data_IF_094587470194
#
_entry.id   IF_094587470194
#
_cell.length_a   1.000
_cell.length_b   1.000
_cell.length_c   1.000
_cell.angle_alpha   90.00
_cell.angle_beta   90.00
_cell.angle_gamma   90.00
#
_symmetry.space_group_name_H-M   'P 1'
#
loop_
_entity.id
_entity.type
_entity.pdbx_description
1 polymer ?
#
# COMPACT_ATOMS: atom_id res chain seq x y z
N UNK A 1 -31.21 -38.36 15.34
CA UNK A 1 -30.09 -38.32 16.96
C UNK A 1 -29.28 -37.26 16.45
N UNK A 2 -29.38 -36.35 17.23
CA UNK A 2 -28.80 -34.62 16.76
C UNK A 2 -27.76 -34.70 17.60
N UNK A 3 -26.19 -34.95 17.02
CA UNK A 3 -25.62 -35.01 18.10
C UNK A 3 -25.03 -33.35 18.26
N UNK A 4 -25.22 -32.78 19.84
CA UNK A 4 -24.94 -31.85 20.06
C UNK A 4 -23.16 -31.41 19.97
N UNK A 5 -22.99 -30.88 19.09
CA UNK A 5 -21.25 -30.49 19.35
C UNK A 5 -21.04 -29.90 20.86
N UNK A 6 -20.38 -30.25 21.94
CA UNK A 6 -19.96 -29.48 23.23
C UNK A 6 -19.61 -28.52 22.72
N UNK A 7 -19.45 -27.56 23.24
CA UNK A 7 -18.47 -26.61 22.86
C UNK A 7 -17.48 -26.66 23.59
N UNK A 8 -16.32 -26.80 24.01
CA UNK A 8 -15.00 -26.78 24.95
C UNK A 8 -15.10 -25.86 25.79
N UNK A 9 -15.76 -24.80 25.63
CA UNK A 9 -15.77 -23.61 26.47
C UNK A 9 -16.59 -23.34 27.43
N UNK A 10 -15.66 -23.09 28.46
CA UNK A 10 -16.56 -22.46 29.79
C UNK A 10 -17.63 -21.60 29.37
N UNK A 11 -18.56 -21.57 31.01
CA UNK A 11 -19.76 -20.55 30.58
C UNK A 11 -18.64 -19.02 30.73
N UNK A 12 -17.49 -18.94 31.81
CA UNK A 12 -17.08 -18.04 31.89
C UNK A 12 -16.25 -17.37 30.46
N UNK A 13 -15.46 -18.56 29.89
CA UNK A 13 -14.57 -18.12 29.01
C UNK A 13 -15.34 -17.65 28.00
N UNK A 14 -16.80 -18.09 27.48
CA UNK A 14 -17.60 -17.85 26.29
C UNK A 14 -18.08 -16.23 27.12
N UNK A 15 -18.31 -16.03 27.94
CA UNK A 15 -18.46 -14.34 28.32
C UNK A 15 -16.92 -13.42 28.09
N UNK A 16 -15.91 -14.16 28.48
CA UNK A 16 -14.71 -13.70 28.45
C UNK A 16 -14.76 -12.92 27.09
N UNK A 17 -14.95 -13.96 25.82
CA UNK A 17 -14.65 -14.04 24.49
C UNK A 17 -15.73 -13.11 24.21
N UNK A 18 -17.18 -12.78 24.38
CA UNK A 18 -18.27 -12.07 23.99
C UNK A 18 -17.83 -10.71 24.50
N UNK A 19 -17.57 -10.58 25.93
CA UNK A 19 -16.65 -9.21 26.16
C UNK A 19 -15.89 -9.06 25.54
N UNK A 20 -14.57 -9.57 24.93
CA UNK A 20 -13.44 -8.91 24.08
C UNK A 20 -14.10 -8.43 22.95
N UNK A 21 -15.17 -9.31 22.63
CA UNK A 21 -15.70 -9.48 21.16
C UNK A 21 -16.61 -8.07 20.98
N UNK A 22 -17.61 -7.83 22.00
CA UNK A 22 -18.41 -6.92 22.12
C UNK A 22 -17.65 -5.00 22.43
N UNK A 23 -16.46 -4.68 22.91
CA UNK A 23 -15.60 -4.13 23.54
C UNK A 23 -15.22 -2.86 22.21
N UNK A 24 -16.15 -1.95 21.79
CA UNK A 24 -15.42 -1.32 20.67
C UNK A 24 -14.44 -0.35 21.03
N UNK A 25 -13.21 -0.92 21.15
CA UNK A 25 -12.28 -0.59 21.12
C UNK A 25 -11.24 0.29 20.11
N UNK A 26 -11.10 1.72 19.96
CA UNK A 26 -10.62 2.81 19.28
C UNK A 26 -9.29 1.83 18.49
N UNK A 27 -9.17 1.89 17.04
CA UNK A 27 -8.13 1.44 16.19
C UNK A 27 -6.82 1.54 17.04
N UNK A 28 -6.66 2.45 17.82
CA UNK A 28 -4.94 2.76 18.85
C UNK A 28 -5.18 2.26 19.49
N UNK A 29 -5.55 0.85 19.58
CA UNK A 29 -5.30 0.00 20.97
C UNK A 29 -4.36 -1.14 20.83
N UNK A 30 -3.51 -1.52 21.03
CA UNK A 30 -2.29 -2.39 20.95
C UNK A 30 -2.42 -3.65 21.60
N UNK A 31 -3.69 -3.93 22.09
CA UNK A 31 -4.19 -5.32 22.38
C UNK A 31 -5.35 -6.20 21.14
N UNK A 32 -5.68 -4.78 20.48
CA UNK A 32 -6.52 -5.68 18.73
C UNK A 32 -5.29 -5.93 18.09
N UNK A 33 -4.13 -5.78 17.72
CA UNK A 33 -3.08 -5.53 16.89
C UNK A 33 -2.39 -7.08 17.37
N UNK A 34 -2.42 -7.11 18.86
CA UNK A 34 -1.83 -8.47 19.24
C UNK A 34 -2.45 -9.49 18.74
N UNK A 35 -4.11 -9.49 18.65
CA UNK A 35 -4.83 -10.57 18.08
C UNK A 35 -4.11 -10.93 17.06
N UNK A 36 -4.02 -10.28 16.12
CA UNK A 36 -3.98 -10.35 14.61
C UNK A 36 -2.64 -10.79 14.41
N UNK A 37 -1.43 -10.33 15.04
CA UNK A 37 -0.27 -10.33 14.66
C UNK A 37 0.21 -11.81 15.15
N UNK A 38 -0.80 -12.56 16.03
CA UNK A 38 -0.59 -14.04 16.73
C UNK A 38 -1.42 -14.85 16.26
N UNK A 39 -2.05 -14.50 15.16
CA UNK A 39 -2.70 -15.46 13.77
C UNK A 39 -1.99 -15.49 12.89
N UNK A 40 -0.75 -14.38 12.41
CA UNK A 40 -0.45 -14.67 11.39
C UNK A 40 0.40 -16.00 11.51
N UNK A 41 0.47 -16.39 10.32
CA UNK A 41 1.91 -17.41 10.00
C UNK A 41 3.15 -16.99 9.56
N UNK A 42 3.61 -15.86 9.46
CA UNK A 42 4.47 -15.22 9.46
C UNK A 42 5.50 -14.97 10.69
N UNK A 43 6.80 -15.06 10.31
CA UNK A 43 7.61 -14.31 11.38
C UNK A 43 7.63 -12.69 11.16
N UNK A 44 7.21 -12.23 11.85
CA UNK A 44 6.81 -10.40 12.25
C UNK A 44 8.84 -10.25 12.39
N UNK A 45 8.77 -8.87 11.51
CA UNK A 45 9.88 -8.63 11.66
C UNK A 45 9.33 -6.82 12.60
N UNK A 46 10.40 -6.40 13.65
CA UNK A 46 9.99 -5.18 14.47
C UNK A 46 9.35 -4.21 13.78
N UNK A 47 10.13 -3.50 12.57
CA UNK A 47 9.73 -2.39 11.87
C UNK A 47 8.44 -2.60 10.94
N UNK A 48 7.98 -3.98 10.27
CA UNK A 48 6.73 -4.32 9.73
C UNK A 48 5.21 -3.85 10.61
N UNK A 49 5.81 -4.21 12.13
CA UNK A 49 5.10 -4.19 13.31
C UNK A 49 4.68 -2.23 13.29
N UNK A 50 5.91 -2.06 13.82
CA UNK A 50 5.57 -0.45 13.68
C UNK A 50 5.16 0.21 12.45
N UNK A 51 4.98 -0.21 11.31
CA UNK A 51 4.81 0.34 10.34
C UNK A 51 3.03 0.18 10.13
N UNK A 52 3.10 -1.30 10.40
CA UNK A 52 0.82 -1.40 10.62
C UNK A 52 0.55 -0.58 11.57
N UNK A 53 1.52 -0.38 12.77
CA UNK A 53 0.72 0.58 13.75
C UNK A 53 0.68 2.06 13.90
N UNK A 54 1.91 2.43 12.92
CA UNK A 54 1.75 3.96 12.47
C UNK A 54 0.47 4.18 11.16
N UNK A 55 0.30 3.33 10.20
CA UNK A 55 -1.23 3.24 9.71
C UNK A 55 -2.15 3.50 10.52
N UNK A 56 -2.44 2.65 11.73
CA UNK A 56 -3.68 2.72 12.46
C UNK A 56 -3.46 4.18 13.42
N UNK A 57 -2.32 4.63 13.63
CA UNK A 57 -2.23 5.61 14.73
C UNK A 57 -1.96 6.94 14.29
N UNK A 58 -1.91 6.55 12.87
CA UNK A 58 -2.14 8.05 12.02
C UNK A 58 -2.95 9.18 12.10
N UNK A 59 -2.98 10.34 12.85
CA UNK A 59 -4.34 10.86 12.94
C UNK A 59 -5.17 11.72 11.80
N UNK A 60 -4.79 11.11 10.81
CA UNK A 60 -5.39 11.50 9.47
C UNK A 60 -6.07 10.36 8.57
N UNK A 61 -7.47 10.67 8.86
CA UNK A 61 -8.48 9.56 8.90
C UNK A 61 -8.59 9.31 7.70
N UNK A 62 -7.74 9.54 6.62
CA UNK A 62 -7.89 9.37 4.95
C UNK A 62 -7.10 8.44 4.35
N UNK A 63 -5.94 7.95 5.44
CA UNK A 63 -4.69 7.30 4.69
C UNK A 63 -3.04 7.13 5.05
N UNK A 64 -2.35 6.83 4.34
CA UNK A 64 -1.28 6.97 5.17
C UNK A 64 -0.08 6.58 3.88
N UNK A 65 1.36 6.53 3.59
CA UNK A 65 1.92 5.88 3.03
C UNK A 65 3.07 5.22 3.32
N UNK A 66 3.28 4.01 2.69
CA UNK A 66 4.19 3.08 3.59
C UNK A 66 5.21 3.26 2.61
N UNK A 67 6.83 3.65 3.01
CA UNK A 67 7.99 3.93 2.18
C UNK A 67 8.97 3.09 2.41
N UNK A 68 8.79 1.88 2.93
CA UNK A 68 9.88 1.58 3.46
C UNK A 68 11.37 0.69 2.34
N UNK A 69 12.09 0.68 1.92
CA UNK A 69 13.16 0.25 0.93
C UNK A 69 12.47 -1.03 0.53
N UNK A 70 13.02 -1.65 -0.50
CA UNK A 70 12.32 -2.98 -1.49
C UNK A 70 12.98 -4.02 -0.61
N UNK A 71 12.20 -5.12 -0.36
CA UNK A 71 12.89 -6.28 0.34
C UNK A 71 12.81 -6.15 1.55
N UNK A 72 12.02 -5.22 2.48
CA UNK A 72 11.36 -5.25 3.85
C UNK A 72 10.27 -5.97 4.15
N UNK A 73 9.36 -5.82 3.11
CA UNK A 73 8.16 -7.06 3.18
C UNK A 73 6.72 -6.04 3.32
N UNK A 74 6.78 -4.62 2.51
CA UNK A 74 5.78 -3.79 2.66
C UNK A 74 4.26 -5.13 2.45
N UNK A 75 4.46 -5.67 1.74
CA UNK A 75 3.01 -7.04 1.45
C UNK A 75 2.59 -7.12 2.89
N UNK A 76 3.56 -8.00 3.70
CA UNK A 76 3.30 -8.11 5.02
C UNK A 76 3.03 -6.77 5.80
N UNK A 77 3.69 -5.78 6.04
CA UNK A 77 3.04 -4.03 6.79
C UNK A 77 1.79 -4.37 6.44
N UNK A 78 1.15 -4.26 4.89
CA UNK A 78 -0.05 -4.16 4.25
C UNK A 78 -1.03 -5.09 4.54
N UNK A 79 -0.66 -6.75 4.61
CA UNK A 79 -0.88 -7.46 5.36
C UNK A 79 -1.52 -7.49 6.53
N UNK A 80 -1.08 -6.99 7.44
CA UNK A 80 -1.40 -6.92 8.94
C UNK A 80 -2.28 -5.62 9.58
N UNK A 81 -2.26 -4.49 8.39
CA UNK A 81 -3.41 -3.98 8.28
C UNK A 81 -4.81 -4.10 7.57
N UNK A 82 -4.66 -4.85 6.22
CA UNK A 82 -5.96 -5.57 6.01
C UNK A 82 -6.33 -6.40 6.97
N UNK A 83 -5.46 -7.35 7.46
CA UNK A 83 -6.01 -8.65 8.85
C UNK A 83 -6.83 -7.61 9.84
N UNK A 84 -6.37 -6.26 10.42
CA UNK A 84 -6.96 -5.39 11.19
C UNK A 84 -8.14 -5.00 10.70
N UNK A 85 -8.07 -4.28 9.18
CA UNK A 85 -9.47 -4.26 9.10
C UNK A 85 -10.92 -4.99 9.16
N UNK A 86 -10.07 -6.25 8.43
CA UNK A 86 -10.93 -7.75 7.79
C UNK A 86 -11.61 -8.03 9.41
N UNK A 87 -10.68 -7.72 10.72
CA UNK A 87 -11.10 -7.98 12.34
C UNK A 87 -11.78 -7.02 12.70
N UNK A 88 -12.22 -5.58 12.38
CA UNK A 88 -12.84 -4.61 12.46
C UNK A 88 -14.34 -4.93 11.89
N UNK A 89 -14.90 -6.02 10.93
CA UNK A 89 -16.10 -5.75 10.18
C UNK A 89 -15.59 -5.03 8.75
N UNK A 90 -14.38 -4.34 9.12
CA UNK A 90 -14.44 -3.36 7.30
C UNK A 90 -14.08 -4.21 6.30
N UNK A 91 -14.77 -5.04 5.98
CA UNK A 91 -14.10 -5.62 4.39
C UNK A 91 -14.57 -5.75 3.11
N UNK A 92 -14.52 -4.51 2.78
CA UNK A 92 -14.47 -4.10 1.65
C UNK A 92 -13.71 -3.53 1.41
N UNK A 93 -13.03 -4.59 0.74
CA UNK A 93 -11.19 -4.12 0.63
C UNK A 93 -10.73 -4.09 -0.56
N UNK A 94 -9.96 -3.46 -1.37
CA UNK A 94 -9.46 -3.23 -3.16
C UNK A 94 -7.99 -2.66 -2.94
N UNK A 95 -7.52 -4.03 -3.42
CA UNK A 95 -6.12 -4.10 -3.85
C UNK A 95 -5.62 -4.01 -4.82
N UNK A 96 -4.91 -2.78 -6.05
CA UNK A 96 -4.20 -1.98 -6.95
C UNK A 96 -3.46 -2.49 -7.00
N UNK A 97 -2.71 -3.23 -7.44
CA UNK A 97 -1.17 -3.73 -7.73
C UNK A 97 -1.05 -3.81 -9.45
N UNK A 98 0.25 -3.85 -9.77
CA UNK A 98 0.51 -4.35 -10.51
C UNK A 98 0.01 -5.72 -11.22
N UNK A 99 0.08 -5.64 -12.65
CA UNK A 99 -0.74 -7.14 -13.33
C UNK A 99 0.03 -8.09 -12.69
N UNK A 100 1.42 -8.36 -12.76
CA UNK A 100 2.00 -9.44 -12.42
C UNK A 100 2.39 -9.57 -10.89
N UNK A 101 1.78 -9.12 -10.34
CA UNK A 101 1.60 -9.03 -8.60
C UNK A 101 0.63 -9.59 -8.13
N UNK A 102 -0.78 -9.49 -8.77
CA UNK A 102 -2.06 -9.95 -8.37
C UNK A 102 -2.04 -11.36 -7.85
N UNK A 103 -1.35 -12.71 -8.23
CA UNK A 103 -1.41 -14.09 -8.19
C UNK A 103 -0.66 -13.87 -6.32
N UNK A 104 0.35 -13.36 -6.48
CA UNK A 104 1.12 -12.88 -5.31
C UNK A 104 0.08 -12.81 -3.98
N UNK A 105 -0.09 -11.61 -4.65
CA UNK A 105 -0.87 -11.16 -3.75
C UNK A 105 -2.10 -11.67 -2.83
N UNK A 106 -2.55 -12.63 -3.94
CA UNK A 106 -4.11 -13.33 -3.19
C UNK A 106 -3.20 -14.41 -2.28
N UNK A 107 -1.65 -15.23 -2.82
CA UNK A 107 -1.02 -16.25 -2.24
C UNK A 107 -0.56 -15.54 -0.72
N UNK A 108 0.24 -14.57 -0.81
CA UNK A 108 0.62 -14.03 0.21
C UNK A 108 -0.55 -14.22 1.69
N UNK A 109 -2.14 -13.19 1.09
CA UNK A 109 -3.08 -13.24 1.74
C UNK A 109 -3.57 -14.26 2.47
N UNK A 110 -3.44 -15.37 1.83
CA UNK A 110 -3.88 -17.18 2.27
C UNK A 110 -3.15 -17.48 2.90
N UNK A 111 -1.90 -17.82 2.59
CA UNK A 111 -1.21 -18.44 3.24
C UNK A 111 -0.58 -17.88 4.54
N UNK A 112 -0.27 -16.20 4.46
CA UNK A 112 0.13 -15.81 5.73
C UNK A 112 -0.82 -15.15 6.52
N UNK A 113 -1.78 -14.84 5.82
CA UNK A 113 -3.12 -14.28 7.31
C UNK A 113 -4.17 -14.86 6.87
N UNK A 114 -4.76 -16.26 6.48
CA UNK A 114 -5.90 -16.84 6.39
C UNK A 114 -6.99 -15.70 5.93
N UNK A 115 -6.42 -14.96 4.66
CA UNK A 115 -7.65 -13.76 4.00
C UNK A 115 -7.49 -14.24 2.81
N UNK A 116 -9.04 -14.85 2.20
CA UNK A 116 -9.64 -15.23 0.73
C UNK A 116 -9.76 -13.99 -0.05
N UNK A 117 -9.14 -14.65 -1.13
CA UNK A 117 -9.43 -13.14 -2.41
C UNK A 117 -10.05 -13.16 -3.20
N UNK A 118 -10.40 -11.99 -4.09
CA UNK A 118 -10.97 -12.36 -5.61
C UNK A 118 -9.84 -11.79 -6.39
N UNK A 119 -9.41 -12.04 -7.71
CA UNK A 119 -8.56 -11.84 -8.64
C UNK A 119 -9.83 -10.96 -9.83
N UNK A 120 -9.92 -9.29 -9.65
CA UNK A 120 -10.88 -9.39 -10.65
C UNK A 120 -9.74 -8.95 -12.11
N UNK A 121 -10.92 -10.13 -13.07
CA UNK A 121 -10.12 -9.82 -14.45
C UNK A 121 -11.54 -9.65 -15.61
N UNK A 122 -10.57 -9.83 -16.53
CA UNK A 122 -12.01 -9.15 -17.87
C UNK A 122 -12.14 -10.39 -18.29
N UNK A 123 -12.39 -11.51 -17.79
CA UNK A 123 -12.56 -12.90 -18.58
C UNK A 123 -14.03 -12.89 -18.30
N UNK A 124 -15.25 -12.14 -18.61
CA UNK A 124 -16.79 -11.84 -18.61
C UNK A 124 -17.16 -10.85 -17.65
N UNK A 125 -18.02 -10.10 -18.28
CA UNK A 125 -17.90 -8.64 -17.38
C UNK A 125 -18.79 -8.66 -16.25
N UNK A 126 -17.87 -8.06 -15.32
CA UNK A 126 -17.98 -8.08 -14.51
C UNK A 126 -19.67 -7.31 -13.91
N UNK A 127 -20.40 -8.46 -14.04
CA UNK A 127 -21.66 -7.82 -13.24
C UNK A 127 -21.65 -7.23 -11.55
N UNK A 128 -21.80 -5.90 -11.32
CA UNK A 128 -22.03 -5.47 -10.36
C UNK A 128 -22.54 -6.04 -9.61
N UNK A 129 -23.39 -7.26 -9.24
CA UNK A 129 -24.12 -7.71 -8.45
C UNK A 129 -23.05 -8.79 -7.82
N UNK A 130 -21.90 -9.04 -7.92
CA UNK A 130 -20.66 -10.02 -7.47
C UNK A 130 -19.84 -9.04 -6.11
N UNK A 131 -20.02 -7.11 -6.96
CA UNK A 131 -19.21 -6.55 -5.66
C UNK A 131 -20.48 -6.29 -4.44
N UNK A 132 -21.93 -6.69 -5.00
CA UNK A 132 -22.68 -6.02 -3.70
C UNK A 132 -23.29 -7.04 -2.60
N UNK A 133 -23.06 -8.23 -3.14
CA UNK A 133 -22.71 -9.41 -1.47
C UNK A 133 -21.28 -8.93 -0.98
N UNK A 134 -20.70 -8.54 -1.17
CA UNK A 134 -19.36 -8.73 -0.91
C UNK A 134 -18.80 -8.54 0.06
N UNK A 135 -18.39 -8.53 1.56
CA UNK A 135 -17.37 -8.77 2.20
C UNK A 135 -16.33 -9.50 1.65
N UNK A 136 -15.26 -8.90 1.06
CA UNK A 136 -14.51 -9.90 0.25
C UNK A 136 -13.52 -8.97 0.21
N UNK A 137 -12.48 -9.55 -0.07
CA UNK A 137 -10.86 -8.76 -0.48
C UNK A 137 -10.78 -9.32 -1.95
N UNK A 138 -11.00 -7.76 -2.42
CA UNK A 138 -11.04 -7.96 -4.39
C UNK A 138 -9.24 -7.31 -4.98
N UNK A 139 -8.66 -7.78 -6.00
CA UNK A 139 -7.40 -7.33 -6.22
C UNK A 139 -7.82 -7.09 -7.53
N UNK A 140 -7.35 -5.97 -8.22
CA UNK A 140 -7.39 -5.80 -9.35
C UNK A 140 -5.90 -5.20 -10.05
N UNK A 141 -5.89 -4.96 -11.25
CA UNK A 141 -4.66 -4.00 -11.82
C UNK A 141 -4.99 -2.70 -12.07
N UNK A 142 -4.22 -2.00 -11.78
CA UNK A 142 -4.08 -0.69 -12.07
C UNK A 142 -4.67 -0.24 -13.31
N UNK A 143 -3.99 -1.04 -14.75
CA UNK A 143 -5.26 -0.72 -16.18
C UNK A 143 -6.63 -1.17 -15.76
N UNK A 144 -6.85 -2.36 -14.97
CA UNK A 144 -7.97 -2.43 -14.70
C UNK A 144 -9.09 -1.81 -13.85
N UNK A 145 -8.81 -1.38 -12.90
CA UNK A 145 -9.19 -0.25 -11.74
C UNK A 145 -9.76 1.30 -12.18
N UNK A 146 -8.47 1.60 -13.48
CA UNK A 146 -8.70 2.94 -14.19
C UNK A 146 -9.67 2.91 -15.73
N UNK A 147 -10.00 1.52 -15.86
CA UNK A 147 -11.41 1.10 -17.01
C UNK A 147 -12.45 1.09 -16.39
N UNK A 148 -12.21 0.20 -14.93
CA UNK A 148 -13.83 -0.12 -14.06
C UNK A 148 -13.82 1.18 -13.25
N UNK A 149 -13.27 2.19 -13.26
CA UNK A 149 -13.35 3.67 -12.08
C UNK A 149 -14.72 3.74 -11.68
N UNK A 150 -15.49 4.18 -12.79
CA UNK A 150 -17.32 4.22 -12.31
C UNK A 150 -17.58 3.18 -11.60
N UNK A 151 -18.08 1.80 -12.16
CA UNK A 151 -18.16 0.99 -11.78
C UNK A 151 -17.76 0.61 -9.78
N UNK A 152 -16.54 0.67 -10.29
CA UNK A 152 -15.69 0.82 -8.74
C UNK A 152 -16.36 1.50 -7.97
N UNK A 153 -16.16 3.17 -8.12
CA UNK A 153 -16.81 4.25 -7.72
C UNK A 153 -18.22 3.66 -6.89
N UNK A 154 -18.95 3.19 -7.57
CA UNK A 154 -20.32 3.06 -7.03
C UNK A 154 -20.02 2.20 -5.79
N UNK A 155 -19.72 1.61 -5.35
CA UNK A 155 -19.18 0.91 -4.44
C UNK A 155 -18.43 1.46 -2.89
N UNK A 156 -18.94 1.30 -2.13
CA UNK A 156 -18.13 2.16 -0.63
C UNK A 156 -17.24 1.29 -0.41
N UNK A 157 -15.92 1.40 -0.31
CA UNK A 157 -14.80 0.78 -0.10
C UNK A 157 -14.41 1.32 1.28
N UNK A 158 -14.01 0.38 1.95
CA UNK A 158 -13.63 0.40 3.56
C UNK A 158 -12.23 1.18 3.73
N UNK A 159 -11.40 0.17 2.54
CA UNK A 159 -10.03 0.48 2.53
C UNK A 159 -9.75 -0.12 1.17
N UNK A 160 -8.84 0.96 0.30
CA UNK A 160 -7.77 0.99 -1.37
C UNK A 160 -6.63 1.07 -0.89
N UNK A 161 -6.17 -0.13 -1.25
CA UNK A 161 -4.68 -0.34 -1.12
C UNK A 161 -3.81 0.01 -2.69
N UNK A 162 -2.96 0.68 -2.27
CA UNK A 162 -2.16 1.02 -3.86
C UNK A 162 -0.80 0.18 -3.41
N UNK A 163 -0.26 -0.86 -4.30
CA UNK A 163 0.60 -0.97 -4.53
C UNK A 163 1.57 -0.81 -5.45
N UNK A 164 2.68 -0.62 -5.41
CA UNK A 164 3.54 0.39 -6.09
C UNK A 164 3.08 1.96 -6.82
N UNK A 165 2.51 2.51 -5.67
CA UNK A 165 1.95 3.56 -5.80
C UNK A 165 2.95 4.54 -6.51
N UNK A 166 3.97 4.77 -6.46
CA UNK A 166 4.89 6.01 -7.33
C UNK A 166 4.17 5.67 -8.42
N UNK A 167 3.48 4.72 -9.24
CA UNK A 167 2.56 4.74 -10.83
C UNK A 167 1.49 6.09 -10.59
N UNK A 168 1.41 5.89 -9.42
CA UNK A 168 0.36 7.47 -9.22
C UNK A 168 0.90 8.88 -8.96
N UNK A 169 2.33 8.91 -8.89
CA UNK A 169 2.69 10.54 -8.33
C UNK A 169 2.35 11.63 -9.48
N UNK A 170 2.36 11.59 -10.67
CA UNK A 170 2.06 12.48 -11.59
C UNK A 170 0.36 12.77 -11.73
N UNK A 171 -0.23 12.33 -10.73
CA UNK A 171 -1.67 12.96 -10.81
C UNK A 171 -2.32 13.77 -10.72
N UNK A 172 -1.17 14.68 -10.01
CA UNK A 172 -0.99 16.65 -10.20
C UNK A 172 -1.00 17.45 -11.59
N UNK A 173 -0.78 16.31 -12.67
CA UNK A 173 -0.77 16.67 -14.49
C UNK A 173 -1.86 17.16 -14.38
N UNK A 174 -2.21 18.29 -15.36
CA UNK A 174 -3.17 18.50 -15.74
C UNK A 174 -4.46 17.71 -16.84
N UNK A 175 -3.43 16.62 -17.69
CA UNK A 175 -3.91 15.52 -18.52
C UNK A 175 -4.46 14.74 -17.88
N UNK A 176 -6.23 14.01 -18.24
CA UNK A 176 -6.84 13.00 -17.61
C UNK A 176 -5.83 11.74 -17.68
N UNK A 177 -5.22 11.18 -16.25
CA UNK A 177 -4.60 10.55 -16.48
C UNK A 177 -5.12 9.11 -15.91
N UNK A 178 -4.67 7.78 -15.88
CA UNK A 178 -5.13 6.77 -15.07
C UNK A 178 -4.84 7.11 -13.53
N UNK A 179 -4.57 8.16 -12.83
CA UNK A 179 -4.26 8.53 -11.41
C UNK A 179 -5.35 9.26 -10.77
N UNK A 180 -5.46 10.52 -12.11
CA UNK A 180 -6.63 11.16 -12.10
C UNK A 180 -8.37 9.85 -11.64
N UNK A 181 -8.01 9.49 -12.49
CA UNK A 181 -9.66 8.70 -12.18
C UNK A 181 -9.47 7.95 -11.43
N UNK A 182 -8.49 7.18 -10.64
CA UNK A 182 -8.24 6.21 -9.55
C UNK A 182 -8.70 7.31 -8.28
N UNK A 183 -8.08 8.46 -8.30
CA UNK A 183 -8.35 9.68 -7.28
C UNK A 183 -9.86 10.03 -7.01
N UNK A 184 -10.36 10.34 -8.29
CA UNK A 184 -11.79 10.63 -8.28
C UNK A 184 -12.68 9.41 -7.86
N UNK A 185 -11.74 8.08 -8.16
CA UNK A 185 -13.07 7.07 -7.57
C UNK A 185 -13.41 6.40 -6.69
N UNK A 186 -12.20 6.67 -5.72
CA UNK A 186 -11.96 6.37 -4.31
C UNK A 186 -11.91 7.47 -3.42
N UNK A 187 -12.07 8.80 -3.20
CA UNK A 187 -12.08 9.97 -3.08
C UNK A 187 -12.38 9.67 -1.30
N UNK A 188 -13.29 9.06 -1.63
CA UNK A 188 -14.07 8.71 0.56
C UNK A 188 -13.70 7.47 1.00
N UNK A 189 -12.62 6.83 0.17
CA UNK A 189 -12.51 5.46 0.61
C UNK A 189 -10.95 5.97 1.38
N UNK A 190 -10.76 5.04 2.94
CA UNK A 190 -9.31 4.92 3.46
C UNK A 190 -8.35 3.80 2.77
N UNK A 191 -7.34 4.66 2.38
CA UNK A 191 -5.64 4.30 1.38
C UNK A 191 -4.95 4.18 2.05
N UNK A 192 -4.22 3.12 1.80
CA UNK A 192 -3.08 2.22 2.26
C UNK A 192 -2.24 2.66 1.00
N UNK A 193 -1.24 3.45 0.55
CA UNK A 193 -0.35 3.68 -0.16
C UNK A 193 1.33 2.84 0.04
N UNK A 194 1.59 1.85 -1.13
CA UNK A 194 3.02 0.97 -0.65
C UNK A 194 3.89 1.72 -1.66
N UNK A 195 4.88 2.39 -1.21
CA UNK A 195 6.00 2.07 -2.66
C UNK A 195 7.28 2.75 -1.50
N UNK A 196 8.32 1.93 -2.40
CA UNK A 196 9.93 2.18 -2.15
C UNK A 196 10.16 4.03 -1.95
N UNK A 197 9.91 3.90 -3.66
CA UNK A 197 10.29 5.09 -4.23
C UNK A 197 9.42 6.56 -4.36
N UNK A 198 8.65 7.31 -2.70
CA UNK A 198 8.44 8.32 -2.67
C UNK A 198 8.16 9.23 -3.15
N UNK A 199 9.76 9.55 -3.22
CA UNK A 199 10.02 10.45 -4.15
C UNK A 199 11.25 9.98 -5.34
N UNK A 200 11.21 10.22 -6.52
CA UNK A 200 12.46 10.22 -7.46
C UNK A 200 12.92 11.68 -8.11
N UNK A 201 12.46 12.08 -8.51
CA UNK A 201 12.90 13.05 -9.41
C UNK A 201 12.07 14.25 -9.36
N UNK A 202 11.20 14.73 -8.28
CA UNK A 202 10.87 16.00 -7.89
C UNK A 202 10.01 16.06 -6.84
N UNK A 203 9.54 17.29 -5.78
CA UNK A 203 8.81 17.01 -4.74
C UNK A 203 7.51 17.21 -5.38
N UNK A 204 7.39 17.92 -5.99
CA UNK A 204 5.86 17.55 -6.89
C UNK A 204 5.47 16.35 -6.93
N UNK A 205 6.11 15.00 -7.18
CA UNK A 205 5.37 13.67 -7.35
C UNK A 205 5.35 13.34 -5.43
N UNK A 206 5.98 13.77 -4.63
CA UNK A 206 5.17 13.79 -3.29
C UNK A 206 4.30 14.21 -3.22
N UNK A 207 4.38 15.76 -3.73
CA UNK A 207 2.26 16.26 -3.45
C UNK A 207 1.49 15.58 -3.97
N UNK A 208 1.71 15.18 -5.28
CA UNK A 208 0.79 14.01 -5.81
C UNK A 208 0.44 12.96 -5.71
N UNK A 209 1.69 12.43 -4.83
CA UNK A 209 0.89 10.95 -3.95
C UNK A 209 0.20 11.08 -2.38
N UNK A 210 0.61 12.56 -1.67
CA UNK A 210 -0.12 12.83 -0.68
C UNK A 210 -1.62 13.35 -1.50
N UNK A 211 -1.90 13.94 -2.26
CA UNK A 211 -3.29 14.37 -2.69
C UNK A 211 -3.90 13.51 -3.34
N UNK A 212 -3.47 11.74 -3.32
CA UNK A 212 -3.87 10.78 -3.57
C UNK A 212 -5.13 10.41 -2.29
N UNK A 213 -4.44 10.48 -1.04
CA UNK A 213 -4.87 10.31 0.17
C UNK A 213 -6.19 11.55 0.68
N UNK A 214 -5.54 13.09 0.72
CA UNK A 214 -6.28 14.08 1.02
C UNK A 214 -5.56 14.87 0.14
N UNK A 215 -6.35 15.18 -1.03
CA UNK A 215 -6.39 16.71 -1.89
C UNK A 215 -5.94 17.88 -1.34
N UNK A 216 -6.61 18.15 -0.02
CA UNK A 216 -6.45 18.93 0.91
C UNK A 216 -5.12 19.46 1.69
N UNK A 217 -4.24 19.03 2.04
CA UNK A 217 -3.54 18.21 2.80
C UNK A 217 -2.50 19.84 2.66
N UNK A 218 -1.70 19.48 1.48
CA UNK A 218 -0.99 20.45 0.98
C UNK A 218 -1.19 21.68 0.69
N UNK A 219 -2.72 22.28 0.38
CA UNK A 219 -3.32 22.74 -0.44
C UNK A 219 -3.21 22.97 -1.98
N UNK A 220 -3.53 24.15 -2.65
CA UNK A 220 -3.31 24.19 -4.08
C UNK A 220 -1.64 24.11 -4.41
N UNK A 221 -1.65 23.43 -5.54
CA UNK A 221 0.03 22.90 -6.10
C UNK A 221 0.83 24.47 -6.53
N UNK A 222 0.59 25.37 -6.61
CA UNK A 222 0.61 26.68 -7.06
C UNK A 222 1.30 27.26 -5.85
N UNK A 223 0.85 27.19 -4.58
CA UNK A 223 0.91 27.46 -3.62
C UNK A 223 2.42 26.25 -2.74
N UNK A 224 2.24 25.36 -3.03
CA UNK A 224 2.74 24.28 -3.07
C UNK A 224 4.36 24.28 -3.54
N UNK A 225 4.49 24.75 -4.91
CA UNK A 225 5.67 24.90 -5.70
C UNK A 225 6.17 26.19 -5.27
N UNK A 226 5.33 27.08 -4.50
CA UNK A 226 5.92 28.56 -4.36
C UNK A 226 6.49 28.47 -3.28
N UNK A 227 6.34 27.11 -2.04
CA UNK A 227 6.97 27.16 -0.66
C UNK A 227 8.08 26.15 -0.93
N UNK A 228 7.79 25.50 -1.82
CA UNK A 228 9.29 23.97 -2.03
C UNK A 228 9.79 23.22 -3.28
N UNK A 229 9.53 24.08 -3.99
CA UNK A 229 10.34 23.47 -5.40
C UNK A 229 11.22 25.04 -5.72
N UNK A 230 11.01 26.24 -5.44
CA UNK A 230 11.10 27.43 -5.77
C UNK A 230 12.10 28.36 -4.75
N UNK A 231 12.21 27.60 -3.47
CA UNK A 231 13.10 27.99 -2.36
C UNK A 231 14.48 27.45 -3.02
N UNK A 232 15.31 28.23 -2.24
CA UNK A 232 17.10 27.67 -2.79
C UNK A 232 16.97 26.64 -2.13
N UNK A 233 18.03 25.35 -2.64
CA UNK A 233 18.12 24.26 -2.21
C UNK A 233 19.15 24.10 -1.09
N UNK A 234 19.54 25.35 -0.37
CA UNK A 234 20.05 25.50 0.96
C UNK A 234 18.97 25.92 2.20
N UNK A 235 17.57 26.29 1.74
CA UNK A 235 16.39 26.66 2.74
C UNK A 235 15.79 25.38 3.55
N UNK A 236 16.87 24.74 4.50
CA UNK A 236 16.66 24.04 5.77
C UNK A 236 15.50 24.17 6.41
N UNK A 237 15.08 25.51 6.69
CA UNK A 237 13.55 25.57 7.14
C UNK A 237 12.19 25.43 6.25
N UNK A 238 12.65 25.54 4.83
CA UNK A 238 11.57 25.22 4.14
C UNK A 238 11.35 23.26 3.84
N UNK A 239 12.39 22.89 3.55
CA UNK A 239 12.50 21.38 4.07
C UNK A 239 12.06 20.98 5.19
N UNK A 240 12.63 21.58 6.52
CA UNK A 240 12.50 21.33 7.88
C UNK A 240 10.98 21.09 7.90
N UNK A 241 10.33 21.89 7.05
CA UNK A 241 8.66 22.17 7.38
C UNK A 241 8.23 21.03 6.33
N UNK A 242 8.73 20.96 5.67
CA UNK A 242 7.45 19.56 4.33
C UNK A 242 8.22 18.42 4.98
N UNK A 243 9.22 18.01 6.26
CA UNK A 243 9.47 16.85 6.42
C UNK A 243 9.12 16.88 7.74
N UNK A 244 8.52 17.66 8.62
CA UNK A 244 7.55 17.94 10.02
C UNK A 244 6.01 17.34 9.21
N UNK A 245 5.40 18.23 8.01
CA UNK A 245 4.65 17.81 7.54
C UNK A 245 4.21 15.83 7.17
N UNK A 246 4.85 15.82 6.52
CA UNK A 246 5.00 14.50 6.31
C UNK A 246 4.99 13.44 7.31
N UNK A 247 5.62 13.92 8.26
CA UNK A 247 6.10 12.70 9.54
C UNK A 247 4.88 12.15 10.17
N UNK A 248 3.65 12.75 9.84
CA UNK A 248 2.58 11.84 10.44
C UNK A 248 1.60 10.91 9.16
N UNK A 249 1.83 11.39 8.04
CA UNK A 249 1.28 10.62 6.49
C UNK A 249 2.25 9.61 5.65
N UNK A 250 3.94 9.74 6.18
CA UNK A 250 4.72 8.73 5.60
C UNK A 250 5.60 7.97 6.65
N UNK A 251 5.24 6.73 6.43
CA UNK A 251 6.35 6.19 7.28
C UNK A 251 7.34 5.79 6.26
N UNK A 252 8.54 5.42 6.43
CA UNK A 252 9.80 5.04 6.11
C UNK A 252 11.00 4.37 6.86
N UNK A 253 11.48 3.03 6.39
CA UNK A 253 12.39 2.20 7.26
C UNK A 253 12.99 2.05 5.87
N UNK A 254 14.70 2.23 6.34
CA UNK A 254 15.95 1.89 5.65
C UNK A 254 16.65 0.71 5.72
N UNK A 255 17.01 -0.10 4.91
CA UNK A 255 17.51 -1.24 5.64
C UNK A 255 18.58 -1.55 5.90
N UNK A 256 19.61 -0.52 5.86
CA UNK A 256 20.60 0.10 7.32
C UNK A 256 20.19 0.12 9.04
N UNK A 257 18.79 0.34 8.76
CA UNK A 257 17.90 0.64 10.40
C UNK A 257 17.59 -0.62 10.82
N UNK A 258 17.45 -1.79 9.64
CA UNK A 258 17.15 -3.42 10.54
C UNK A 258 18.21 -4.03 10.38
N UNK A 259 19.53 -3.92 10.46
CA UNK A 259 20.51 -4.52 9.81
C UNK A 259 20.70 -5.71 11.24
N UNK A 260 20.45 -5.42 12.54
CA UNK A 260 20.47 -5.94 13.52
C UNK A 260 19.78 -7.27 13.46
N UNK A 261 18.56 -7.06 12.77
CA UNK A 261 17.84 -8.81 12.73
C UNK A 261 17.30 -9.19 11.27
N UNK A 262 17.49 -8.11 10.33
CA UNK A 262 17.37 -9.07 9.12
C UNK A 262 18.70 -9.12 8.22
N UNK A 263 19.20 -9.93 8.09
CA UNK A 263 20.45 -10.40 7.28
C UNK A 263 20.37 -10.31 5.71
N UNK A 264 20.88 -9.21 5.21
CA UNK A 264 21.14 -9.25 3.56
C UNK A 264 22.41 -9.70 2.93
N UNK A 265 22.42 -9.93 2.22
CA UNK A 265 23.35 -10.55 0.93
C UNK A 265 24.25 -8.83 0.82
N UNK A 266 25.94 -9.06 0.83
CA UNK A 266 26.09 -8.40 0.54
C UNK A 266 26.52 -7.82 -1.12
N UNK A 267 26.08 -6.64 -1.69
CA UNK A 267 26.49 -6.96 -3.62
C UNK A 267 27.42 -6.25 -3.74
N UNK A 268 28.69 -7.12 -3.92
CA UNK A 268 29.78 -6.86 -4.80
C UNK A 268 29.49 -6.49 -6.04
N UNK A 269 29.79 -5.14 -6.10
CA UNK A 269 29.70 -4.88 -7.98
C UNK A 269 31.02 -5.35 -8.55
N UNK A 270 31.13 -5.95 -9.29
CA UNK A 270 32.05 -6.28 -10.55
C UNK A 270 32.12 -5.71 -11.72
N UNK A 271 32.59 -4.71 -12.35
CA UNK A 271 32.54 -4.41 -13.32
C UNK A 271 33.53 -4.89 -14.46
N UNK A 272 32.86 -5.78 -15.14
CA UNK A 272 33.39 -6.72 -16.47
C UNK A 272 33.42 -5.96 -17.26
N UNK A 273 34.85 -5.50 -17.97
CA UNK A 273 34.99 -5.07 -19.47
C UNK A 273 34.97 -5.84 -20.46
N UNK A 274 33.88 -5.76 -21.36
CA UNK A 274 33.55 -6.85 -22.86
C UNK A 274 34.32 -5.60 -23.73
N UNK A 275 35.18 -6.76 -24.75
CA UNK A 275 35.62 -6.23 -26.11
C UNK A 275 34.65 -6.68 -27.21
N UNK A 276 34.44 -6.03 -27.66
CA UNK A 276 32.93 -6.98 -28.59
C UNK A 276 33.97 -6.97 -30.21
N UNK A 277 33.63 -8.27 -30.47
CA UNK A 277 34.53 -8.71 -32.12
C UNK A 277 34.42 -7.32 -32.69
N UNK A 278 35.23 -7.36 -33.85
CA UNK A 278 35.40 -5.94 -34.48
C UNK A 278 33.95 -6.65 -35.66
N UNK A 279 33.37 -7.50 -36.12
CA UNK A 279 32.11 -7.65 -36.68
C UNK A 279 30.86 -7.40 -35.52
N UNK A 280 30.46 -7.59 -34.56
CA UNK A 280 30.20 -6.73 -33.36
C UNK A 280 29.78 -5.29 -33.52
N UNK A 281 30.79 -4.62 -32.98
CA UNK A 281 31.60 -3.65 -33.24
C UNK A 281 30.65 -2.75 -34.27
N UNK A 282 31.12 -3.01 -35.93
CA UNK A 282 30.47 -2.97 -36.78
C UNK A 282 28.91 -2.79 -36.83
N UNK A 283 28.46 -3.67 -36.49
CA UNK A 283 26.66 -4.14 -36.19
C UNK A 283 26.34 -3.21 -35.06
N UNK A 284 27.13 -2.89 -34.13
CA UNK A 284 26.70 -1.48 -33.01
C UNK A 284 26.90 -0.71 -33.82
N UNK A 285 27.83 -0.14 -34.41
CA UNK A 285 28.05 1.42 -35.35
C UNK A 285 27.07 1.49 -35.95
N UNK A 286 26.25 0.66 -37.07
CA UNK A 286 25.40 0.56 -38.15
C UNK A 286 24.01 0.77 -36.98
N UNK A 287 23.94 -0.09 -36.05
CA UNK A 287 22.83 0.60 -35.52
C UNK A 287 22.40 1.99 -35.04
N UNK A 288 23.88 2.16 -34.43
CA UNK A 288 23.80 3.67 -33.80
C UNK A 288 23.33 4.61 -34.58
N UNK A 289 23.78 4.66 -36.03
CA UNK A 289 23.90 5.07 -37.19
C UNK A 289 22.15 5.29 -37.48
N UNK A 290 21.20 4.51 -37.37
CA UNK A 290 20.25 3.86 -38.01
C UNK A 290 19.07 4.97 -37.02
N UNK A 291 19.48 4.76 -35.50
CA UNK A 291 18.86 5.67 -34.38
C UNK A 291 19.11 7.01 -34.40
#
# INVERSE_FOLDING_TARGET
ATMKQEIPYSSAQLLYYAWQLSRNRGGADDDKLTGVLSEARVDLNPHQVMAALFAFQSPFSKGVILADEVGLGKTIEAGIVISQFWAERKRRILIVAPATLRRQWSMELEEKFFLDSFILEKKKGISLDHLSDGKQIYICSYQFASRQAEILSRTHWDLVVYDEAHKLRNVYKSTPSMASRLKSAFSDSHKLLLTATPLQNNIEELYGLVSIIDDHYFGDLKSFKAQYCYSNKNDDIAFGDLRRRLRPIVHRTLRKQVTEYVKYTSRIPMAQEYYPAVEEQKLYNQISEYL
#
